data_IF_055916138535
#
_entry.id   IF_055916138535
#
_cell.length_a   1.000
_cell.length_b   1.000
_cell.length_c   1.000
_cell.angle_alpha   90.00
_cell.angle_beta   90.00
_cell.angle_gamma   90.00
#
_symmetry.space_group_name_H-M   'P 1'
#
loop_
_entity.id
_entity.type
_entity.pdbx_description
1 polymer ?
#
# COMPACT_ATOMS: atom_id res chain seq x y z
N UNK A 1 -64.28 -32.25 -101.97
CA UNK A 1 -64.28 -30.52 -102.15
C UNK A 1 -63.19 -29.75 -101.22
N UNK A 2 -63.54 -28.48 -101.56
CA UNK A 2 -61.92 -27.52 -100.51
C UNK A 2 -62.96 -26.88 -99.90
N UNK A 3 -62.72 -27.03 -98.57
CA UNK A 3 -63.23 -26.38 -97.46
C UNK A 3 -62.13 -25.96 -96.40
N UNK A 4 -61.14 -25.83 -96.61
CA UNK A 4 -59.95 -24.91 -96.03
C UNK A 4 -60.84 -24.41 -94.18
N UNK A 5 -60.54 -25.49 -93.48
CA UNK A 5 -60.70 -25.60 -92.19
C UNK A 5 -59.97 -25.19 -91.30
N UNK A 6 -59.61 -23.94 -90.59
CA UNK A 6 -59.04 -23.30 -89.46
C UNK A 6 -59.39 -23.55 -88.20
N UNK A 7 -59.16 -24.44 -87.38
CA UNK A 7 -59.39 -25.27 -86.18
C UNK A 7 -58.12 -24.23 -85.13
N UNK A 8 -58.60 -24.46 -83.86
CA UNK A 8 -57.28 -24.25 -82.69
C UNK A 8 -57.91 -25.18 -82.14
N UNK A 9 -56.90 -25.50 -81.18
CA UNK A 9 -57.57 -26.13 -79.20
C UNK A 9 -56.75 -24.86 -78.72
N UNK A 10 -57.49 -25.40 -77.19
CA UNK A 10 -57.37 -24.90 -76.33
C UNK A 10 -56.42 -24.19 -75.70
N UNK A 11 -55.02 -25.34 -75.94
CA UNK A 11 -53.89 -25.11 -75.92
C UNK A 11 -53.24 -23.67 -77.09
N UNK A 12 -53.61 -23.42 -77.48
CA UNK A 12 -53.21 -22.02 -78.79
C UNK A 12 -52.99 -23.15 -79.89
N UNK A 13 -52.90 -24.29 -80.24
CA UNK A 13 -52.10 -25.04 -81.25
C UNK A 13 -53.13 -25.08 -82.31
N UNK A 14 -53.02 -23.98 -83.84
CA UNK A 14 -53.82 -24.29 -84.57
C UNK A 14 -53.44 -25.41 -85.45
N UNK A 15 -54.50 -25.83 -86.31
CA UNK A 15 -54.43 -26.84 -87.52
C UNK A 15 -55.27 -26.16 -88.90
N UNK A 16 -54.72 -26.17 -90.46
CA UNK A 16 -54.98 -26.07 -91.08
C UNK A 16 -55.44 -26.84 -92.25
N UNK A 17 -56.87 -27.50 -92.31
CA UNK A 17 -57.01 -28.34 -93.06
C UNK A 17 -57.57 -27.74 -94.22
N UNK A 18 -57.22 -28.45 -95.49
CA UNK A 18 -57.75 -27.80 -96.98
C UNK A 18 -58.54 -28.48 -97.21
N UNK A 19 -58.18 -30.00 -97.57
CA UNK A 19 -59.16 -30.96 -98.14
C UNK A 19 -60.14 -31.38 -97.91
N UNK A 20 -61.57 -31.98 -97.95
CA UNK A 20 -61.95 -32.88 -97.14
C UNK A 20 -62.46 -33.80 -96.84
N UNK A 21 -61.04 -34.43 -97.08
CA UNK A 21 -60.22 -36.22 -97.03
C UNK A 21 -59.49 -35.88 -95.62
N UNK A 22 -58.42 -34.34 -95.18
CA UNK A 22 -58.39 -34.14 -94.51
C UNK A 22 -58.56 -33.66 -93.19
N UNK A 23 -59.99 -33.17 -93.71
CA UNK A 23 -60.83 -32.74 -92.63
C UNK A 23 -61.35 -34.53 -91.60
N UNK A 24 -61.81 -35.18 -92.35
CA UNK A 24 -62.48 -36.73 -91.87
C UNK A 24 -61.35 -37.22 -91.84
N UNK A 25 -60.47 -37.58 -92.15
CA UNK A 25 -59.06 -38.11 -91.25
C UNK A 25 -58.58 -37.68 -90.13
N UNK A 26 -58.33 -36.40 -89.66
CA UNK A 26 -58.07 -35.83 -88.87
C UNK A 26 -59.58 -35.78 -87.58
N UNK A 27 -60.19 -35.40 -87.92
CA UNK A 27 -61.66 -35.50 -86.99
C UNK A 27 -61.62 -36.92 -86.61
N UNK A 28 -61.92 -37.87 -87.57
CA UNK A 28 -61.96 -38.68 -87.26
C UNK A 28 -61.36 -39.55 -86.22
N UNK A 29 -59.39 -39.20 -86.29
CA UNK A 29 -59.08 -39.87 -85.41
C UNK A 29 -59.19 -39.31 -84.02
N UNK A 30 -59.67 -37.82 -83.72
CA UNK A 30 -59.68 -37.16 -82.87
C UNK A 30 -61.05 -37.97 -81.98
N UNK A 31 -62.34 -37.74 -83.09
CA UNK A 31 -63.33 -38.88 -82.30
C UNK A 31 -63.40 -39.85 -81.90
N UNK A 32 -62.10 -40.47 -82.26
CA UNK A 32 -62.22 -41.71 -81.60
C UNK A 32 -61.50 -41.98 -80.46
N UNK A 33 -60.21 -41.51 -80.59
CA UNK A 33 -59.37 -40.77 -79.02
C UNK A 33 -60.53 -40.14 -78.36
N UNK A 34 -60.95 -39.51 -78.12
CA UNK A 34 -61.78 -39.04 -77.35
C UNK A 34 -63.29 -39.55 -76.41
N UNK A 35 -63.68 -40.70 -77.66
CA UNK A 35 -64.79 -41.25 -77.50
C UNK A 35 -64.16 -42.58 -76.58
N UNK A 36 -63.11 -42.88 -76.91
CA UNK A 36 -62.27 -44.13 -75.97
C UNK A 36 -62.11 -43.58 -74.45
N UNK A 37 -61.45 -41.97 -74.18
CA UNK A 37 -60.98 -41.65 -73.26
C UNK A 37 -62.46 -41.32 -72.63
N UNK A 38 -63.92 -41.17 -72.84
CA UNK A 38 -65.04 -40.98 -72.65
C UNK A 38 -65.30 -42.32 -71.90
N UNK A 39 -65.27 -43.79 -72.80
CA UNK A 39 -65.55 -44.55 -72.25
C UNK A 39 -64.76 -44.98 -71.11
N UNK A 40 -63.54 -44.37 -71.22
CA UNK A 40 -62.23 -44.73 -70.12
C UNK A 40 -62.66 -43.88 -68.54
N UNK A 41 -62.89 -42.73 -68.68
CA UNK A 41 -62.99 -42.01 -67.64
C UNK A 41 -64.59 -41.36 -67.10
N UNK A 42 -65.36 -41.98 -68.35
CA UNK A 42 -66.89 -41.57 -67.50
C UNK A 42 -66.97 -40.14 -67.19
N UNK A 43 -67.69 -40.45 -65.62
CA UNK A 43 -68.22 -38.88 -65.13
C UNK A 43 -66.96 -38.04 -64.85
N UNK A 44 -65.63 -38.93 -64.84
CA UNK A 44 -64.52 -38.12 -64.50
C UNK A 44 -63.43 -36.85 -65.53
N UNK A 45 -64.32 -37.72 -66.35
CA UNK A 45 -63.66 -36.86 -67.57
C UNK A 45 -64.31 -35.27 -67.78
N UNK A 46 -63.62 -34.40 -67.84
CA UNK A 46 -64.62 -33.14 -67.98
C UNK A 46 -65.87 -32.47 -69.19
N UNK A 47 -66.58 -32.17 -68.90
CA UNK A 47 -68.14 -32.68 -70.01
C UNK A 47 -67.52 -32.00 -71.19
N UNK A 48 -67.27 -31.23 -71.49
CA UNK A 48 -66.49 -29.87 -72.30
C UNK A 48 -66.09 -31.07 -73.48
N UNK A 49 -64.60 -32.04 -72.83
CA UNK A 49 -63.85 -32.78 -73.49
C UNK A 49 -64.81 -34.15 -73.78
N UNK A 50 -65.69 -34.33 -73.10
CA UNK A 50 -66.64 -35.49 -73.01
C UNK A 50 -67.60 -35.54 -74.11
N UNK A 51 -67.94 -34.28 -74.67
CA UNK A 51 -68.53 -33.99 -75.65
C UNK A 51 -67.65 -33.89 -77.28
N UNK A 52 -67.15 -34.02 -76.82
CA UNK A 52 -65.97 -33.68 -78.67
C UNK A 52 -66.35 -34.47 -79.63
N UNK A 53 -66.67 -36.03 -79.46
CA UNK A 53 -67.23 -36.89 -80.23
C UNK A 53 -68.48 -36.38 -81.15
N UNK A 54 -69.56 -36.10 -79.92
CA UNK A 54 -70.78 -35.65 -81.08
C UNK A 54 -71.00 -34.28 -81.48
N UNK A 55 -69.89 -33.48 -80.92
CA UNK A 55 -69.33 -32.25 -81.94
C UNK A 55 -69.15 -32.43 -83.12
N UNK A 56 -67.89 -33.18 -83.60
CA UNK A 56 -67.18 -34.22 -84.43
C UNK A 56 -68.07 -34.87 -85.33
N UNK A 57 -69.13 -35.46 -85.04
CA UNK A 57 -70.25 -36.71 -85.32
C UNK A 57 -71.14 -35.33 -86.14
N UNK A 58 -71.50 -34.48 -85.54
CA UNK A 58 -72.66 -33.70 -85.89
C UNK A 58 -71.89 -32.56 -87.40
N UNK A 59 -70.92 -32.20 -86.90
CA UNK A 59 -70.03 -31.35 -88.19
C UNK A 59 -70.00 -32.30 -89.69
N UNK A 60 -69.25 -33.34 -89.29
CA UNK A 60 -69.23 -34.12 -90.49
C UNK A 60 -70.49 -34.50 -90.99
N UNK A 61 -71.64 -34.85 -90.38
CA UNK A 61 -72.81 -35.17 -91.02
C UNK A 61 -73.11 -34.30 -91.77
N UNK A 62 -72.90 -32.98 -91.17
CA UNK A 62 -73.34 -31.07 -92.11
C UNK A 62 -72.08 -31.30 -93.26
N UNK A 63 -71.00 -31.63 -92.76
CA UNK A 63 -69.81 -31.63 -94.35
C UNK A 63 -70.65 -33.27 -95.82
N UNK A 64 -70.67 -33.64 -94.86
CA UNK A 64 -71.32 -35.28 -95.43
C UNK A 64 -73.05 -34.54 -96.55
N UNK A 65 -73.24 -33.88 -96.02
CA UNK A 65 -74.84 -33.45 -96.46
C UNK A 65 -74.57 -32.42 -97.71
N UNK A 66 -73.67 -31.78 -97.41
CA UNK A 66 -73.35 -30.48 -98.53
C UNK A 66 -72.38 -31.37 -99.76
N UNK A 67 -71.73 -32.18 -99.08
CA UNK A 67 -71.17 -32.68 -100.24
C UNK A 67 -71.94 -34.02 -101.18
N UNK A 68 -72.82 -34.73 -100.88
CA UNK A 68 -74.05 -35.27 -100.71
C UNK A 68 -75.08 -34.10 -102.06
N UNK A 69 -75.06 -33.45 -101.19
CA UNK A 69 -76.27 -32.54 -102.25
C UNK A 69 -75.43 -31.40 -103.72
N UNK A 70 -73.79 -31.35 -103.50
CA UNK A 70 -73.11 -31.07 -104.84
C UNK A 70 -72.82 -32.09 -105.31
N UNK A 71 -73.13 -33.12 -105.09
CA UNK A 71 -73.26 -34.11 -106.04
C UNK A 71 -74.17 -34.83 -106.63
N UNK A 72 -75.36 -34.10 -106.27
CA UNK A 72 -76.82 -34.38 -106.78
C UNK A 72 -77.21 -33.65 -108.42
N UNK A 73 -78.27 -34.04 -109.03
CA UNK A 73 -78.82 -33.18 -110.38
C UNK A 73 -78.64 -31.77 -110.21
N UNK A 74 -78.67 -31.37 -111.07
CA UNK A 74 -78.77 -29.98 -111.03
C UNK A 74 -80.71 -29.51 -110.72
N UNK A 75 -80.47 -28.13 -109.88
CA UNK A 75 -81.51 -27.87 -109.42
C UNK A 75 -82.22 -28.58 -108.05
N UNK A 76 -82.34 -29.84 -107.37
CA UNK A 76 -82.67 -30.22 -106.41
C UNK A 76 -82.05 -30.01 -105.38
N UNK A 77 -81.32 -28.86 -105.18
CA UNK A 77 -80.82 -28.72 -103.60
C UNK A 77 -80.54 -26.87 -104.25
N UNK A 78 -81.40 -26.03 -103.16
CA UNK A 78 -80.16 -24.60 -103.12
C UNK A 78 -79.05 -24.94 -102.41
N UNK A 79 -77.93 -24.60 -103.42
CA UNK A 79 -76.48 -25.14 -102.95
C UNK A 79 -76.11 -23.57 -102.40
N UNK A 80 -76.33 -22.57 -102.69
CA UNK A 80 -76.17 -21.22 -102.14
C UNK A 80 -76.17 -21.59 -100.68
N UNK A 81 -77.85 -21.67 -100.68
CA UNK A 81 -78.59 -21.66 -99.31
C UNK A 81 -77.75 -22.47 -97.88
N UNK A 82 -77.40 -23.65 -98.55
CA UNK A 82 -76.31 -25.14 -97.68
C UNK A 82 -75.43 -24.25 -97.79
N UNK A 83 -74.32 -23.81 -98.76
CA UNK A 83 -73.27 -23.36 -98.23
C UNK A 83 -73.06 -21.96 -97.13
N UNK A 84 -74.27 -21.10 -97.13
CA UNK A 84 -74.11 -20.46 -95.98
C UNK A 84 -74.56 -20.63 -95.07
N UNK A 85 -75.30 -21.95 -94.51
CA UNK A 85 -75.98 -22.93 -93.39
C UNK A 85 -74.30 -23.52 -93.09
N UNK A 86 -73.54 -24.08 -93.81
CA UNK A 86 -72.29 -24.83 -93.82
C UNK A 86 -71.37 -23.65 -93.14
N UNK A 87 -71.40 -22.35 -93.18
CA UNK A 87 -70.34 -21.46 -93.15
C UNK A 87 -70.52 -21.39 -91.93
N UNK A 88 -71.88 -21.41 -91.22
CA UNK A 88 -72.00 -20.78 -90.24
C UNK A 88 -72.03 -21.58 -89.24
N UNK A 89 -72.26 -23.12 -89.67
CA UNK A 89 -71.81 -24.02 -88.75
C UNK A 89 -70.19 -24.85 -88.35
N UNK A 90 -69.67 -24.10 -89.57
CA UNK A 90 -68.24 -24.01 -89.35
C UNK A 90 -67.82 -23.25 -88.84
N UNK A 91 -68.27 -21.85 -88.77
CA UNK A 91 -67.64 -20.97 -87.83
C UNK A 91 -68.11 -21.40 -86.28
N UNK A 92 -69.26 -21.92 -86.06
CA UNK A 92 -70.08 -22.29 -84.46
C UNK A 92 -68.58 -23.35 -84.22
N UNK A 93 -68.45 -24.32 -85.04
CA UNK A 93 -67.49 -25.26 -84.77
C UNK A 93 -66.31 -24.94 -84.55
N UNK A 94 -65.89 -24.00 -85.44
CA UNK A 94 -64.46 -23.66 -84.61
C UNK A 94 -64.05 -22.98 -83.24
N UNK A 95 -65.20 -21.83 -83.29
CA UNK A 95 -65.26 -21.41 -82.17
C UNK A 95 -65.98 -22.26 -80.82
N UNK A 96 -66.68 -23.17 -80.81
CA UNK A 96 -66.18 -24.17 -79.97
C UNK A 96 -65.00 -24.94 -79.30
N UNK A 97 -64.31 -25.19 -80.61
CA UNK A 97 -62.97 -26.03 -80.66
C UNK A 97 -62.17 -25.46 -79.90
N UNK A 98 -61.75 -23.99 -80.27
CA UNK A 98 -61.02 -22.82 -79.77
C UNK A 98 -61.57 -23.27 -78.04
N UNK A 99 -62.62 -23.38 -77.68
CA UNK A 99 -62.72 -22.71 -75.69
C UNK A 99 -62.76 -24.41 -75.27
N UNK A 100 -62.42 -25.79 -76.08
CA UNK A 100 -63.22 -26.81 -75.14
C UNK A 100 -62.83 -27.35 -75.41
N UNK A 101 -62.07 -27.64 -76.76
CA UNK A 101 -61.42 -29.20 -76.60
C UNK A 101 -59.41 -29.02 -76.93
N UNK A 102 -58.96 -30.07 -76.66
CA UNK A 102 -57.78 -30.26 -76.42
C UNK A 102 -57.17 -31.33 -77.88
N UNK A 103 -56.01 -31.02 -78.66
CA UNK A 103 -55.62 -32.04 -79.36
C UNK A 103 -54.89 -32.88 -79.39
N UNK A 104 -55.19 -34.40 -79.60
CA UNK A 104 -54.71 -35.59 -78.90
C UNK A 104 -53.04 -35.97 -78.95
N UNK A 105 -52.78 -34.57 -79.89
CA UNK A 105 -51.42 -35.04 -80.29
C UNK A 105 -50.60 -33.69 -78.84
N UNK A 106 -51.27 -33.22 -78.17
CA UNK A 106 -50.44 -32.38 -77.30
C UNK A 106 -49.65 -32.28 -75.74
N UNK A 107 -48.45 -32.43 -75.97
CA UNK A 107 -47.40 -32.91 -75.28
C UNK A 107 -48.28 -32.94 -73.46
N UNK A 108 -48.72 -32.71 -73.02
CA UNK A 108 -49.40 -32.48 -71.84
C UNK A 108 -50.64 -33.58 -71.35
N UNK A 109 -51.22 -33.83 -72.52
CA UNK A 109 -52.65 -34.57 -72.57
C UNK A 109 -52.62 -35.72 -71.60
N UNK A 110 -51.56 -36.54 -72.01
CA UNK A 110 -51.30 -37.87 -71.30
C UNK A 110 -51.23 -37.61 -69.53
N UNK A 111 -50.63 -36.36 -69.47
CA UNK A 111 -50.01 -35.87 -68.31
C UNK A 111 -51.27 -35.51 -67.64
N UNK A 112 -52.26 -34.66 -68.69
CA UNK A 112 -54.13 -34.31 -68.02
C UNK A 112 -54.70 -35.19 -68.09
N UNK A 113 -54.81 -37.02 -68.46
CA UNK A 113 -55.35 -37.47 -68.52
C UNK A 113 -55.15 -38.63 -67.25
N UNK A 114 -53.85 -39.09 -66.92
CA UNK A 114 -53.36 -39.05 -65.49
C UNK A 114 -53.99 -38.45 -64.20
N UNK A 115 -54.22 -37.04 -64.39
CA UNK A 115 -54.79 -36.24 -63.14
C UNK A 115 -56.63 -36.45 -63.66
N UNK A 116 -57.04 -37.11 -64.35
CA UNK A 116 -58.20 -37.38 -64.85
C UNK A 116 -58.36 -38.65 -63.87
N UNK A 117 -57.53 -39.59 -63.62
CA UNK A 117 -57.94 -40.89 -62.52
C UNK A 117 -58.41 -40.67 -61.47
N UNK A 118 -57.63 -39.36 -60.93
CA UNK A 118 -58.05 -39.11 -59.26
C UNK A 118 -59.02 -38.32 -59.74
N UNK A 119 -59.89 -37.44 -60.06
CA UNK A 119 -61.18 -37.20 -60.37
C UNK A 119 -61.21 -36.04 -61.61
N UNK A 120 -62.18 -35.77 -62.06
CA UNK A 120 -62.68 -34.19 -62.47
C UNK A 120 -61.88 -33.07 -62.58
N UNK A 121 -61.86 -32.71 -61.34
CA UNK A 121 -61.34 -31.48 -60.70
C UNK A 121 -59.75 -31.51 -60.50
N UNK A 122 -59.46 -32.56 -60.59
CA UNK A 122 -57.99 -32.83 -60.54
C UNK A 122 -57.38 -32.56 -62.10
N UNK A 123 -58.28 -33.54 -63.13
CA UNK A 123 -58.01 -33.23 -64.59
C UNK A 123 -58.06 -31.41 -65.03
N UNK A 124 -58.97 -31.23 -64.37
CA UNK A 124 -59.81 -29.57 -64.71
C UNK A 124 -58.87 -28.66 -63.73
N UNK A 125 -58.13 -28.77 -62.62
CA UNK A 125 -57.12 -28.12 -62.69
C UNK A 125 -55.67 -28.07 -62.92
N UNK A 126 -54.93 -29.25 -63.32
CA UNK A 126 -54.13 -29.55 -64.11
C UNK A 126 -54.41 -29.30 -65.53
N UNK A 127 -54.85 -28.88 -66.05
CA UNK A 127 -55.27 -28.24 -67.61
C UNK A 127 -55.44 -27.22 -67.24
N UNK A 128 -56.08 -26.14 -66.67
CA UNK A 128 -56.11 -24.80 -66.53
C UNK A 128 -54.69 -24.35 -65.75
N UNK A 129 -54.28 -25.28 -64.71
CA UNK A 129 -52.61 -24.60 -64.65
C UNK A 129 -51.62 -24.94 -65.60
N UNK A 130 -51.76 -26.02 -66.72
CA UNK A 130 -50.40 -25.59 -68.04
C UNK A 130 -51.33 -24.93 -68.80
N UNK A 131 -52.32 -24.72 -69.12
CA UNK A 131 -53.02 -24.04 -70.22
C UNK A 131 -53.33 -22.37 -70.22
N UNK A 132 -53.63 -22.25 -68.83
CA UNK A 132 -54.19 -20.85 -68.74
C UNK A 132 -53.27 -20.43 -67.64
N UNK A 133 -52.44 -20.96 -67.06
CA UNK A 133 -51.27 -20.68 -65.95
C UNK A 133 -51.68 -19.87 -64.78
N UNK A 134 -52.87 -20.63 -64.60
CA UNK A 134 -53.93 -20.21 -63.03
C UNK A 134 -53.27 -21.55 -61.95
N UNK A 135 -53.12 -21.07 -60.79
CA UNK A 135 -52.88 -21.78 -59.57
C UNK A 135 -54.53 -21.40 -58.59
N UNK A 136 -55.64 -21.85 -59.53
CA UNK A 136 -56.51 -22.11 -58.27
C UNK A 136 -57.03 -23.41 -57.39
N UNK A 137 -57.17 -22.96 -56.64
CA UNK A 137 -57.78 -24.23 -55.58
C UNK A 137 -59.46 -24.11 -55.74
N UNK A 138 -59.73 -25.40 -56.17
CA UNK A 138 -61.00 -24.84 -56.45
C UNK A 138 -62.25 -25.79 -55.51
N UNK A 139 -63.23 -25.13 -54.93
CA UNK A 139 -64.22 -25.52 -54.20
C UNK A 139 -64.16 -24.95 -52.59
N UNK A 140 -65.64 -24.71 -51.99
CA UNK A 140 -65.68 -24.23 -50.85
C UNK A 140 -65.83 -25.25 -49.75
N UNK A 141 -65.08 -25.79 -48.61
CA UNK A 141 -63.57 -25.48 -48.60
C UNK A 141 -62.88 -25.69 -49.93
N UNK A 142 -62.13 -25.88 -50.24
CA UNK A 142 -60.52 -26.00 -51.14
C UNK A 142 -60.61 -27.38 -51.50
N UNK A 143 -60.74 -28.20 -52.42
CA UNK A 143 -61.07 -29.37 -52.61
C UNK A 143 -59.54 -29.93 -52.62
N UNK A 144 -58.76 -31.31 -51.68
CA UNK A 144 -57.71 -31.92 -52.12
C UNK A 144 -57.49 -32.53 -53.26
N UNK A 145 -58.68 -33.02 -54.04
CA UNK A 145 -58.46 -33.43 -55.76
C UNK A 145 -58.26 -31.80 -56.32
N UNK A 146 -58.57 -30.90 -56.33
CA UNK A 146 -57.99 -29.58 -57.03
C UNK A 146 -56.44 -29.14 -56.57
N UNK A 147 -56.05 -29.34 -55.03
CA UNK A 147 -54.55 -29.62 -55.12
C UNK A 147 -53.61 -30.76 -55.61
N UNK A 148 -54.28 -31.78 -55.80
CA UNK A 148 -53.91 -32.89 -56.34
C UNK A 148 -53.37 -32.99 -57.84
N UNK A 149 -54.29 -32.21 -58.70
CA UNK A 149 -54.03 -31.74 -59.70
C UNK A 149 -53.07 -30.48 -60.52
N UNK A 150 -53.09 -29.26 -59.30
CA UNK A 150 -52.25 -28.42 -59.51
C UNK A 150 -50.50 -29.33 -58.89
N UNK A 151 -50.49 -29.94 -57.86
CA UNK A 151 -49.02 -30.51 -57.34
C UNK A 151 -48.95 -31.48 -58.93
N UNK A 152 -49.65 -32.09 -59.51
CA UNK A 152 -49.23 -33.21 -60.94
C UNK A 152 -49.08 -32.07 -61.99
N UNK A 153 -49.57 -30.64 -62.14
CA UNK A 153 -49.25 -29.59 -63.05
C UNK A 153 -47.60 -28.94 -62.54
N UNK A 154 -47.59 -28.92 -61.59
CA UNK A 154 -46.11 -28.65 -60.90
C UNK A 154 -45.19 -29.25 -61.03
N UNK A 155 -45.36 -30.66 -61.35
CA UNK A 155 -44.16 -31.83 -61.09
C UNK A 155 -43.85 -31.50 -62.75
N UNK A 156 -44.85 -31.49 -63.44
CA UNK A 156 -44.63 -31.52 -64.88
C UNK A 156 -44.05 -30.54 -65.52
N UNK A 157 -44.72 -29.24 -64.80
CA UNK A 157 -43.72 -28.38 -65.46
C UNK A 157 -42.80 -28.06 -65.35
N UNK A 158 -42.04 -28.74 -63.61
CA UNK A 158 -40.65 -28.54 -63.34
C UNK A 158 -39.58 -29.85 -63.70
N UNK A 159 -40.14 -30.58 -64.01
CA UNK A 159 -39.01 -31.84 -64.37
C UNK A 159 -37.78 -32.22 -64.10
N UNK A 160 -37.73 -31.17 -64.13
CA UNK A 160 -35.60 -30.84 -64.26
C UNK A 160 -35.18 -29.68 -62.95
N UNK A 161 -36.24 -29.38 -62.69
CA UNK A 161 -36.22 -27.44 -61.86
C UNK A 161 -37.06 -27.75 -60.27
N UNK A 162 -37.57 -28.50 -59.93
CA UNK A 162 -37.76 -28.76 -58.80
C UNK A 162 -36.78 -29.77 -58.27
N UNK A 163 -35.83 -28.56 -57.52
CA UNK A 163 -35.23 -28.65 -56.43
C UNK A 163 -36.49 -28.71 -55.12
N UNK A 164 -37.34 -29.24 -54.52
CA UNK A 164 -37.52 -29.82 -53.29
C UNK A 164 -36.51 -29.79 -52.29
N UNK A 165 -35.97 -28.38 -51.76
CA UNK A 165 -35.06 -28.07 -50.36
C UNK A 165 -35.19 -29.55 -49.79
N UNK A 166 -34.29 -30.28 -49.89
CA UNK A 166 -33.80 -31.47 -49.25
C UNK A 166 -33.14 -31.19 -47.73
N UNK A 167 -34.01 -31.37 -46.95
CA UNK A 167 -33.63 -31.25 -45.42
C UNK A 167 -32.23 -31.60 -44.73
N UNK A 168 -32.09 -33.24 -45.37
CA UNK A 168 -30.97 -33.38 -45.16
C UNK A 168 -29.42 -32.72 -45.57
N UNK A 169 -29.74 -31.77 -46.34
CA UNK A 169 -28.30 -31.10 -47.60
C UNK A 169 -27.81 -29.60 -47.10
N UNK A 170 -29.21 -29.12 -46.25
CA UNK A 170 -29.45 -28.05 -45.30
C UNK A 170 -28.12 -28.31 -43.74
N UNK A 171 -29.25 -29.53 -43.17
CA UNK A 171 -28.53 -29.70 -42.11
C UNK A 171 -27.38 -30.12 -41.82
N UNK A 172 -26.88 -31.16 -43.22
CA UNK A 172 -25.73 -31.46 -43.19
C UNK A 172 -24.54 -30.40 -43.17
N UNK A 173 -24.82 -29.44 -43.70
CA UNK A 173 -24.24 -27.88 -43.85
C UNK A 173 -23.86 -27.58 -42.52
N UNK A 174 -25.11 -26.97 -41.79
CA UNK A 174 -25.47 -26.82 -40.93
C UNK A 174 -24.39 -27.17 -39.35
N UNK A 175 -24.44 -28.73 -39.41
CA UNK A 175 -23.60 -29.59 -38.96
C UNK A 175 -21.91 -29.51 -39.13
N UNK A 176 -21.42 -29.50 -40.67
CA UNK A 176 -20.32 -29.05 -41.17
C UNK A 176 -20.11 -27.67 -40.28
N UNK A 177 -20.68 -26.49 -40.18
CA UNK A 177 -19.90 -25.25 -40.00
C UNK A 177 -19.97 -25.46 -38.01
N UNK A 178 -21.25 -26.04 -37.27
CA UNK A 178 -20.84 -26.28 -36.04
C UNK A 178 -19.70 -26.87 -35.45
N UNK A 179 -19.71 -27.83 -36.60
CA UNK A 179 -18.14 -28.55 -35.98
C UNK A 179 -17.09 -28.08 -36.43
N UNK A 180 -16.62 -27.23 -37.25
CA UNK A 180 -15.77 -26.19 -37.79
C UNK A 180 -15.50 -25.75 -36.45
N UNK A 181 -16.38 -24.50 -35.99
CA UNK A 181 -16.53 -23.73 -35.18
C UNK A 181 -16.39 -23.92 -33.98
N UNK A 182 -16.80 -25.28 -33.10
CA UNK A 182 -16.18 -26.15 -32.27
C UNK A 182 -14.61 -26.86 -32.10
N UNK A 183 -14.15 -27.20 -33.79
CA UNK A 183 -12.92 -27.13 -33.95
C UNK A 183 -12.51 -25.68 -33.76
N UNK A 184 -12.08 -25.08 -33.97
CA UNK A 184 -11.32 -23.88 -33.42
C UNK A 184 -11.72 -23.62 -32.19
N UNK A 185 -12.70 -22.97 -31.87
CA UNK A 185 -12.78 -23.18 -30.20
C UNK A 185 -12.12 -24.00 -29.37
N UNK A 186 -12.04 -25.39 -29.33
CA UNK A 186 -11.26 -26.17 -29.16
C UNK A 186 -9.64 -25.82 -29.25
N UNK A 187 -9.26 -25.34 -30.35
CA UNK A 187 -8.04 -25.24 -30.33
C UNK A 187 -7.49 -23.60 -29.92
N UNK A 188 -8.46 -22.90 -29.70
CA UNK A 188 -8.17 -21.40 -28.82
C UNK A 188 -7.81 -22.36 -27.68
N UNK A 189 -8.80 -22.80 -27.12
CA UNK A 189 -8.86 -22.66 -25.71
C UNK A 189 -7.60 -23.92 -25.15
N UNK A 190 -7.06 -24.96 -26.52
CA UNK A 190 -5.81 -25.66 -25.97
C UNK A 190 -4.64 -24.45 -25.98
N UNK A 191 -4.91 -23.81 -26.69
CA UNK A 191 -3.54 -22.30 -26.69
C UNK A 191 -3.54 -21.89 -25.45
N UNK A 192 -4.76 -21.27 -25.56
CA UNK A 192 -4.56 -20.47 -23.80
C UNK A 192 -4.35 -21.11 -22.60
N UNK A 193 -5.11 -22.61 -22.75
CA UNK A 193 -4.43 -23.19 -21.81
C UNK A 193 -2.59 -23.24 -21.36
N UNK A 194 -2.08 -23.80 -22.58
CA UNK A 194 -1.04 -23.98 -22.84
C UNK A 194 -0.13 -23.22 -22.54
N UNK A 195 -0.48 -21.29 -22.52
CA UNK A 195 -0.22 -19.99 -22.57
C UNK A 195 -0.24 -19.86 -21.03
N UNK A 196 -1.38 -20.01 -20.34
CA UNK A 196 -1.29 -20.03 -18.78
C UNK A 196 -1.04 -20.56 -17.81
N UNK A 197 -0.61 -22.39 -19.10
CA UNK A 197 0.35 -22.89 -17.76
C UNK A 197 2.00 -22.45 -17.70
N UNK A 198 2.41 -22.28 -19.02
CA UNK A 198 3.68 -21.00 -19.18
C UNK A 198 3.99 -20.35 -17.85
N UNK A 199 3.22 -19.44 -18.14
CA UNK A 199 2.84 -18.05 -17.15
C UNK A 199 2.63 -18.49 -16.28
N UNK A 200 1.70 -19.65 -15.34
CA UNK A 200 1.93 -20.26 -14.30
C UNK A 200 3.57 -20.42 -13.58
N UNK A 201 3.79 -21.51 -14.98
CA UNK A 201 5.42 -21.92 -14.34
C UNK A 201 6.22 -20.94 -14.36
N UNK A 202 6.19 -20.07 -14.75
CA UNK A 202 7.19 -18.59 -15.06
C UNK A 202 7.11 -18.14 -13.62
N UNK A 203 6.13 -17.69 -13.18
CA UNK A 203 5.77 -17.27 -12.05
C UNK A 203 5.88 -17.92 -10.76
N UNK A 204 5.98 -19.12 -10.93
CA UNK A 204 6.49 -19.94 -9.63
C UNK A 204 8.04 -20.05 -9.62
N UNK A 205 8.45 -20.15 -10.98
CA UNK A 205 9.85 -19.89 -10.82
C UNK A 205 10.37 -18.52 -10.10
N UNK A 206 10.35 -17.79 -10.95
CA UNK A 206 10.44 -16.17 -10.31
C UNK A 206 10.18 -16.04 -8.91
N UNK A 207 9.34 -16.50 -8.47
CA UNK A 207 8.96 -16.69 -6.89
C UNK A 207 9.67 -17.28 -6.17
N UNK A 208 9.85 -18.44 -6.41
CA UNK A 208 11.11 -18.93 -5.95
C UNK A 208 12.22 -18.76 -5.65
N UNK A 209 12.90 -17.96 -6.67
CA UNK A 209 13.91 -17.16 -7.05
C UNK A 209 14.05 -16.45 -6.17
N UNK A 210 13.45 -15.45 -5.84
CA UNK A 210 13.00 -14.29 -5.66
C UNK A 210 13.09 -14.18 -4.06
N UNK A 211 12.26 -15.47 -3.67
CA UNK A 211 11.94 -15.90 -1.83
C UNK A 211 13.15 -16.70 -1.68
N UNK A 212 14.28 -17.08 -1.98
CA UNK A 212 15.42 -17.76 -2.20
C UNK A 212 16.28 -16.55 -2.03
N UNK A 213 16.55 -15.51 -2.55
CA UNK A 213 17.32 -14.74 -2.83
C UNK A 213 17.34 -13.67 -1.63
N UNK A 214 15.41 -13.27 -0.96
CA UNK A 214 15.31 -12.71 0.01
C UNK A 214 15.79 -13.69 1.35
N UNK A 215 15.74 -14.50 1.29
CA UNK A 215 16.13 -15.21 2.16
C UNK A 215 17.90 -15.49 2.71
N UNK A 216 18.27 -15.82 2.16
CA UNK A 216 19.62 -15.81 2.22
C UNK A 216 20.36 -13.67 2.30
N UNK A 217 19.72 -13.22 1.68
CA UNK A 217 19.91 -11.64 2.36
C UNK A 217 19.62 -11.62 3.48
N UNK A 218 18.44 -12.23 4.30
CA UNK A 218 17.86 -12.42 5.69
C UNK A 218 18.77 -12.95 6.24
N UNK A 219 19.18 -14.19 6.12
CA UNK A 219 20.08 -14.48 6.99
C UNK A 219 21.85 -14.01 6.84
N UNK A 220 21.87 -13.59 6.29
CA UNK A 220 23.30 -12.79 6.07
C UNK A 220 22.89 -11.77 6.70
N UNK A 221 22.10 -10.33 6.74
CA UNK A 221 21.86 -9.48 7.08
C UNK A 221 21.61 -9.57 8.76
N UNK A 222 20.71 -10.93 9.54
CA UNK A 222 20.79 -11.25 10.66
C UNK A 222 22.05 -11.70 10.99
N UNK A 223 22.61 -12.68 10.84
CA UNK A 223 24.27 -12.55 11.01
C UNK A 223 24.80 -11.70 11.39
N UNK A 224 25.09 -10.24 10.47
CA UNK A 224 26.01 -9.32 10.49
C UNK A 224 25.52 -8.39 11.26
N UNK A 225 24.21 -8.47 11.79
CA UNK A 225 23.40 -7.77 12.84
C UNK A 225 23.61 -8.40 14.15
N UNK A 226 23.59 -9.66 14.34
CA UNK A 226 24.35 -10.38 16.02
C UNK A 226 25.32 -10.36 16.11
N UNK A 227 26.35 -10.03 14.84
CA UNK A 227 28.00 -9.86 15.83
C UNK A 227 28.21 -8.20 15.81
N UNK A 228 27.58 -7.57 15.30
CA UNK A 228 27.63 -6.28 15.11
C UNK A 228 27.36 -5.55 16.67
N UNK A 229 26.25 -6.37 16.89
CA UNK A 229 25.87 -5.56 18.27
C UNK A 229 25.73 -6.59 19.05
N UNK A 230 26.79 -7.71 18.66
CA UNK A 230 27.45 -8.35 20.43
C UNK A 230 28.75 -7.68 20.67
N UNK A 231 29.64 -7.19 19.46
CA UNK A 231 30.93 -6.60 19.24
C UNK A 231 30.81 -4.84 20.58
N UNK A 232 29.57 -4.27 19.65
CA UNK A 232 29.23 -3.23 20.65
C UNK A 232 28.94 -3.34 21.84
N UNK A 233 28.02 -4.45 21.83
CA UNK A 233 27.51 -4.24 23.47
C UNK A 233 28.41 -4.93 24.33
N UNK A 234 29.84 -5.74 24.17
CA UNK A 234 30.94 -5.81 24.21
C UNK A 234 32.05 -4.51 25.38
N UNK A 235 32.14 -4.15 23.69
CA UNK A 235 32.65 -2.49 24.07
C UNK A 235 31.95 -1.64 25.14
N UNK A 236 31.19 -1.56 24.80
CA UNK A 236 30.06 -0.70 26.29
C UNK A 236 30.15 -1.20 27.25
N UNK A 237 29.78 -2.40 27.93
CA UNK A 237 30.36 -2.92 29.00
C UNK A 237 31.50 -2.80 29.14
N UNK A 238 32.75 -2.95 28.51
CA UNK A 238 34.23 -2.65 28.97
C UNK A 238 34.75 -1.41 29.39
N UNK A 239 34.18 -0.43 28.44
CA UNK A 239 33.82 0.99 28.51
C UNK A 239 33.21 1.55 29.59
N UNK A 240 32.06 1.03 30.25
CA UNK A 240 31.31 1.28 31.28
C UNK A 240 32.05 0.60 32.60
N UNK A 241 32.53 -0.27 32.68
CA UNK A 241 33.25 -1.35 33.46
C UNK A 241 34.45 -0.12 34.08
N UNK A 242 35.33 -0.28 33.27
CA UNK A 242 36.39 1.12 33.18
C UNK A 242 35.89 1.96 33.80
N UNK A 243 35.10 2.80 33.20
CA UNK A 243 34.74 4.25 33.84
C UNK A 243 33.83 4.06 35.27
N UNK A 244 33.27 2.81 35.43
CA UNK A 244 32.89 2.06 36.94
C UNK A 244 34.22 2.24 37.84
N UNK A 245 34.72 1.51 37.72
CA UNK A 245 36.30 1.31 38.18
C UNK A 245 36.54 2.18 38.64
N UNK A 246 36.85 3.39 37.62
CA UNK A 246 37.88 4.52 38.11
C UNK A 246 37.26 5.53 38.75
N UNK A 247 35.95 5.65 38.83
CA UNK A 247 35.04 6.32 39.67
C UNK A 247 34.59 5.79 41.07
N UNK A 248 34.88 4.77 41.31
CA UNK A 248 35.35 3.95 42.53
C UNK A 248 36.29 3.93 42.87
N UNK A 249 37.47 3.88 42.33
CA UNK A 249 39.06 3.96 42.68
C UNK A 249 38.84 5.68 43.41
N UNK A 250 38.48 6.45 42.47
CA UNK A 250 38.74 8.02 42.56
C UNK A 250 37.55 8.16 44.00
N UNK A 251 36.53 7.93 44.28
CA UNK A 251 35.68 8.01 45.74
C UNK A 251 36.39 7.47 47.05
N UNK A 252 37.51 6.05 46.94
CA UNK A 252 38.09 5.57 47.91
C UNK A 252 39.04 6.23 48.32
N UNK A 253 39.60 6.43 47.11
CA UNK A 253 41.45 7.76 47.44
C UNK A 253 40.75 9.21 48.12
N UNK A 254 39.91 9.19 47.23
CA UNK A 254 39.30 10.87 48.08
C UNK A 254 38.55 10.89 49.43
N UNK A 255 37.81 9.30 49.89
CA UNK A 255 37.29 9.41 51.44
C UNK A 255 38.39 8.97 52.01
N UNK A 256 39.72 8.66 51.72
CA UNK A 256 40.83 8.78 52.90
C UNK A 256 41.51 9.93 52.94
N UNK A 257 41.90 10.46 51.67
CA UNK A 257 42.28 11.43 51.79
C UNK A 257 41.83 12.87 52.98
N UNK A 258 39.89 12.32 52.42
CA UNK A 258 39.19 13.48 53.37
C UNK A 258 39.45 13.23 55.11
N UNK A 259 39.01 11.41 55.06
CA UNK A 259 39.66 11.22 56.69
C UNK A 259 41.08 11.63 57.64
N UNK A 260 41.96 11.64 56.45
CA UNK A 260 43.52 12.12 56.75
C UNK A 260 43.32 13.39 57.47
N UNK A 261 42.85 14.22 56.57
CA UNK A 261 42.74 16.08 57.16
C UNK A 261 41.63 15.90 57.72
N UNK A 262 40.58 15.17 58.39
CA UNK A 262 39.82 14.91 59.14
C UNK A 262 40.17 14.64 60.57
N UNK A 263 41.02 13.96 60.04
CA UNK A 263 42.15 13.36 61.80
C UNK A 263 43.26 14.59 61.68
N UNK A 264 43.71 15.03 61.40
CA UNK A 264 44.90 15.84 61.52
C UNK A 264 43.93 17.39 61.96
N UNK A 265 43.19 17.64 61.45
CA UNK A 265 42.20 18.92 62.38
C UNK A 265 41.80 18.27 63.43
N UNK A 266 41.13 17.73 63.84
CA UNK A 266 40.72 17.13 65.20
C UNK A 266 42.12 16.84 66.04
N UNK A 267 43.41 16.63 65.58
CA UNK A 267 44.45 16.91 66.27
C UNK A 267 45.09 17.85 66.77
N UNK A 268 44.50 19.19 66.16
CA UNK A 268 44.99 20.29 66.03
C UNK A 268 44.50 21.81 66.44
N UNK A 269 43.23 21.29 66.30
CA UNK A 269 42.21 21.71 66.98
C UNK A 269 42.02 22.32 68.00
N UNK A 270 42.00 21.03 69.13
CA UNK A 270 42.04 20.71 70.22
C UNK A 270 42.86 21.92 71.23
N UNK A 271 44.41 21.62 70.75
CA UNK A 271 45.85 22.42 71.29
C UNK A 271 45.49 24.00 70.79
N UNK A 272 45.02 24.38 69.52
CA UNK A 272 44.40 25.72 69.09
C UNK A 272 43.56 26.46 70.07
N UNK A 273 42.70 25.90 70.73
CA UNK A 273 41.82 26.40 71.19
C UNK A 273 42.13 26.32 72.55
N UNK A 274 42.91 25.61 73.14
CA UNK A 274 43.62 25.93 74.05
C UNK A 274 44.45 26.89 74.51
N UNK A 275 45.31 27.06 73.04
CA UNK A 275 46.24 28.39 73.34
C UNK A 275 45.64 28.99 73.31
N UNK A 276 44.22 29.71 72.90
CA UNK A 276 43.22 30.74 72.21
C UNK A 276 42.92 31.32 74.14
N UNK A 277 42.75 30.16 74.37
CA UNK A 277 41.67 30.25 76.07
C UNK A 277 42.76 30.68 76.96
N UNK A 278 43.76 30.39 76.54
CA UNK A 278 45.46 30.67 77.64
C UNK A 278 45.82 31.77 77.41
N UNK A 279 46.15 32.57 75.97
CA UNK A 279 46.81 33.82 75.77
C UNK A 279 45.78 34.84 76.34
N UNK A 280 44.21 34.48 76.41
CA UNK A 280 42.85 35.47 76.87
C UNK A 280 43.27 35.46 78.36
N UNK A 281 43.30 34.28 78.86
CA UNK A 281 43.75 33.85 80.33
C UNK A 281 45.03 35.17 81.15
N UNK A 282 45.83 34.90 79.89
CA UNK A 282 47.60 35.49 80.17
C UNK A 282 47.33 36.80 80.23
N UNK A 283 46.73 37.28 79.09
CA UNK A 283 46.34 38.64 78.87
C UNK A 283 45.63 39.55 80.24
N UNK A 284 44.61 38.92 80.90
CA UNK A 284 44.01 39.08 81.70
C UNK A 284 44.71 39.46 83.01
N UNK A 285 45.06 38.72 82.83
CA UNK A 285 46.37 38.51 84.50
C UNK A 285 47.57 39.67 83.71
N UNK A 286 48.37 39.94 82.95
CA UNK A 286 49.15 41.01 82.24
C UNK A 286 48.47 42.05 82.90
N UNK A 287 47.20 42.51 82.44
CA UNK A 287 46.72 43.89 82.51
C UNK A 287 45.78 44.15 83.92
N UNK A 288 45.72 43.16 84.41
CA UNK A 288 45.95 43.33 85.96
C UNK A 288 47.07 43.51 86.61
N UNK A 289 48.41 42.88 86.59
CA UNK A 289 49.65 43.34 87.10
C UNK A 289 50.01 44.81 86.25
N UNK A 290 49.52 44.93 85.31
CA UNK A 290 50.03 46.24 84.64
C UNK A 290 49.25 47.09 85.18
N UNK A 291 47.74 47.08 85.78
CA UNK A 291 47.14 48.04 86.26
C UNK A 291 47.76 48.60 87.77
N UNK A 292 48.18 47.15 88.48
CA UNK A 292 48.72 47.90 89.88
C UNK A 292 49.67 48.24 89.95
N UNK A 293 51.04 48.21 88.77
CA UNK A 293 52.02 48.95 88.65
C UNK A 293 52.11 50.29 88.60
N UNK A 294 50.81 50.73 87.51
CA UNK A 294 50.46 51.90 87.12
C UNK A 294 50.24 52.71 88.67
N UNK A 295 49.26 51.98 89.12
CA UNK A 295 48.30 52.96 90.51
C UNK A 295 49.76 53.01 91.53
N UNK A 296 50.23 51.77 91.76
CA UNK A 296 51.47 51.74 92.83
C UNK A 296 52.71 52.78 92.56
N UNK A 297 52.88 53.20 91.15
CA UNK A 297 53.64 53.95 91.06
C UNK A 297 52.97 55.51 90.49
N UNK A 298 51.90 55.87 90.01
CA UNK A 298 50.90 57.19 91.08
C UNK A 298 51.08 57.35 92.02
N UNK A 299 51.11 56.28 93.07
CA UNK A 299 51.00 56.33 94.18
C UNK A 299 52.61 56.66 94.85
N UNK A 300 53.55 56.29 94.61
CA UNK A 300 54.52 56.52 94.55
C UNK A 300 55.39 57.96 94.47
N UNK A 301 54.65 58.37 93.38
CA UNK A 301 54.89 59.83 92.96
C UNK A 301 54.16 60.36 93.43
N UNK A 302 53.09 61.07 93.74
CA UNK A 302 52.39 61.52 94.81
C UNK A 302 52.51 61.62 96.19
N UNK A 303 53.20 60.68 96.94
CA UNK A 303 53.88 60.42 98.11
C UNK A 303 54.93 61.26 98.15
N UNK A 304 55.75 61.03 96.74
CA UNK A 304 57.08 61.41 96.81
C UNK A 304 57.22 62.54 96.62
N UNK A 305 56.12 63.13 95.85
CA UNK A 305 56.08 64.85 95.13
C UNK A 305 55.39 65.61 97.04
N UNK A 306 54.32 64.64 97.56
CA UNK A 306 54.14 65.28 98.85
C UNK A 306 55.10 65.29 99.79
N UNK A 307 56.17 64.48 100.03
CA UNK A 307 57.28 64.95 100.88
C UNK A 307 58.40 65.61 100.43
N UNK A 308 58.38 66.02 99.39
CA UNK A 308 59.36 67.01 98.29
C UNK A 308 58.72 68.36 99.26
N UNK A 309 57.26 68.76 98.66
CA UNK A 309 56.11 70.05 99.41
C UNK A 309 56.29 70.37 100.73
N UNK A 310 56.37 69.36 101.69
CA UNK A 310 56.81 69.43 102.71
C UNK A 310 57.62 69.67 103.35
N UNK A 311 59.02 69.31 102.94
CA UNK A 311 60.03 69.40 102.98
C UNK A 311 60.55 70.85 102.71
N UNK A 312 60.11 71.60 101.36
CA UNK A 312 60.60 72.93 101.03
C UNK A 312 59.88 73.85 101.42
N UNK A 313 58.64 73.18 102.45
CA UNK A 313 57.73 74.69 102.69
C UNK A 313 57.34 74.98 104.21
N UNK A 314 58.10 74.04 105.08
CA UNK A 314 58.19 73.62 106.51
C UNK A 314 58.80 73.01 106.85
N UNK A 315 59.94 73.86 107.67
CA UNK A 315 61.49 73.77 108.14
C UNK A 315 60.82 73.04 109.61
N UNK A 316 59.86 72.21 109.84
CA UNK A 316 59.26 71.53 110.98
C UNK A 316 60.45 70.30 110.60
N UNK A 317 60.56 69.52 112.33
CA UNK A 317 61.19 68.49 112.20
C UNK A 317 60.58 67.28 112.18
N UNK A 318 60.48 67.05 110.74
CA UNK A 318 59.79 65.47 110.56
C UNK A 318 60.28 64.53 111.60
N UNK A 319 59.67 64.11 111.78
CA UNK A 319 60.45 62.42 113.11
C UNK A 319 61.10 61.91 112.42
N UNK A 320 61.44 61.23 110.94
CA UNK A 320 62.52 60.89 110.07
C UNK A 320 63.20 61.51 109.07
N UNK A 321 63.16 63.15 109.79
CA UNK A 321 63.84 64.18 108.65
C UNK A 321 65.26 63.55 108.27
N UNK A 322 65.58 64.10 106.66
CA UNK A 322 67.33 63.73 106.41
C UNK A 322 68.25 64.39 107.18
N UNK A 323 67.87 65.09 108.37
CA UNK A 323 69.30 65.77 108.75
C UNK A 323 69.49 64.53 110.22
N UNK A 324 69.11 63.34 110.05
CA UNK A 324 69.49 62.42 111.08
C UNK A 324 70.27 61.25 109.92
N UNK A 325 71.39 60.49 110.77
CA UNK A 325 71.54 59.63 109.94
C UNK A 325 70.55 58.06 109.74
N UNK A 326 69.82 57.54 110.84
CA UNK A 326 68.74 56.93 111.03
C UNK A 326 67.82 56.96 110.18
N UNK A 327 67.28 58.45 109.97
CA UNK A 327 66.18 59.17 108.83
C UNK A 327 66.55 58.83 107.39
N UNK A 328 68.18 59.09 107.04
CA UNK A 328 68.49 59.01 105.50
C UNK A 328 68.45 57.33 105.69
N UNK A 329 69.02 56.18 106.63
CA UNK A 329 69.04 55.21 106.27
C UNK A 329 68.02 54.71 106.08
N UNK A 330 66.59 54.84 106.49
CA UNK A 330 65.29 54.26 106.85
C UNK A 330 64.68 54.60 105.24
N UNK A 331 64.83 56.15 104.68
CA UNK A 331 64.32 56.23 103.24
C UNK A 331 65.20 56.05 102.25
N UNK A 332 65.96 55.71 102.23
CA UNK A 332 66.98 55.21 101.22
C UNK A 332 66.59 53.39 101.31
N UNK A 333 66.40 52.82 102.25
CA UNK A 333 65.46 51.28 102.15
C UNK A 333 64.43 51.35 101.88
N UNK A 334 63.27 52.46 102.02
CA UNK A 334 62.12 52.59 101.61
C UNK A 334 62.17 52.70 100.41
N UNK A 335 62.96 53.44 99.32
CA UNK A 335 63.26 53.74 98.23
C UNK A 335 63.89 52.69 97.33
N UNK A 336 64.62 52.01 98.19
CA UNK A 336 65.35 50.77 97.93
C UNK A 336 64.00 49.43 97.26
N UNK A 337 63.62 49.40 98.70
CA UNK A 337 62.06 48.67 98.57
C UNK A 337 61.65 48.63 97.17
N UNK A 338 60.58 51.12 97.26
CA UNK A 338 59.76 50.53 96.24
C UNK A 338 60.51 50.69 94.89
N UNK A 339 61.91 50.57 94.46
CA UNK A 339 62.34 50.68 92.94
C UNK A 339 62.00 48.98 92.74
N UNK A 340 63.00 48.27 94.00
CA UNK A 340 62.98 46.40 94.06
C UNK A 340 61.33 46.28 93.50
N UNK A 341 60.07 46.52 94.18
CA UNK A 341 58.83 46.60 94.04
C UNK A 341 58.14 46.60 92.80
N UNK A 342 58.58 48.07 92.13
CA UNK A 342 57.98 48.38 90.87
C UNK A 342 58.95 47.75 89.81
N UNK A 343 60.03 47.30 89.77
CA UNK A 343 60.92 46.01 89.20
C UNK A 343 60.13 44.67 89.15
N UNK A 344 60.04 44.27 90.38
CA UNK A 344 58.78 43.17 89.98
C UNK A 344 57.83 43.06 89.67
N UNK A 345 56.85 43.93 89.79
CA UNK A 345 55.51 44.38 89.04
C UNK A 345 55.71 44.34 87.67
N UNK A 346 56.94 45.28 87.18
CA UNK A 346 57.49 45.25 85.63
C UNK A 346 57.99 43.58 85.27
N UNK A 347 58.46 43.13 85.75
CA UNK A 347 58.57 41.68 85.60
C UNK A 347 57.38 40.73 85.41
N UNK A 348 56.58 40.94 86.23
CA UNK A 348 55.35 40.03 85.85
C UNK A 348 54.44 40.59 85.04
N UNK A 349 54.52 41.41 84.82
CA UNK A 349 53.69 42.14 83.67
C UNK A 349 54.42 41.77 81.83
N UNK A 350 55.76 41.92 81.98
CA UNK A 350 56.16 41.58 81.02
C UNK A 350 56.04 40.08 80.59
N UNK A 351 56.03 39.86 81.58
CA UNK A 351 56.38 38.31 81.75
C UNK A 351 54.97 37.31 81.37
N UNK A 352 53.63 37.91 81.82
CA UNK A 352 52.04 37.85 81.45
C UNK A 352 52.17 38.16 80.20
N UNK A 353 52.35 39.41 79.50
CA UNK A 353 52.28 39.59 77.98
C UNK A 353 53.49 39.16 77.02
N UNK A 354 54.39 38.37 77.44
CA UNK A 354 55.26 37.37 76.33
C UNK A 354 55.03 36.06 76.55
N UNK A 355 54.16 35.62 77.77
CA UNK A 355 53.24 34.19 77.56
C UNK A 355 52.37 34.38 76.73
N UNK A 356 51.99 35.15 76.90
CA UNK A 356 50.42 35.59 76.05
C UNK A 356 50.72 35.54 74.35
N UNK A 357 51.92 36.53 74.12
CA UNK A 357 51.75 36.42 72.86
C UNK A 357 52.34 35.29 72.27
N UNK A 358 53.57 34.51 72.93
CA UNK A 358 54.00 33.13 72.69
C UNK A 358 52.12 32.06 72.83
N UNK A 359 51.64 31.89 73.58
CA UNK A 359 50.06 31.34 72.84
C UNK A 359 49.34 32.04 72.00
N UNK A 360 49.26 33.01 71.34
CA UNK A 360 49.06 33.99 70.33
C UNK A 360 49.75 33.03 69.23
N UNK A 361 50.72 33.28 69.51
CA UNK A 361 51.87 32.59 68.40
C UNK A 361 51.88 31.17 67.81
N UNK A 362 51.38 30.26 68.80
CA UNK A 362 51.15 29.02 68.87
C UNK A 362 49.81 28.95 67.97
N UNK A 363 49.24 29.61 68.23
CA UNK A 363 47.35 29.49 67.77
C UNK A 363 47.81 29.70 66.31
N UNK A 364 48.07 31.04 66.24
CA UNK A 364 48.07 31.18 64.59
C UNK A 364 48.86 30.05 63.72
N UNK A 365 50.12 30.15 64.36
CA UNK A 365 50.90 28.42 63.94
C UNK A 365 50.35 27.34 63.63
N UNK A 366 49.25 26.85 64.35
CA UNK A 366 48.26 25.63 64.57
C UNK A 366 47.49 25.83 63.51
N UNK A 367 46.42 27.41 62.75
CA UNK A 367 45.71 27.06 62.23
C UNK A 367 46.74 27.42 60.80
N UNK A 368 47.88 28.62 60.65
CA UNK A 368 48.56 28.14 59.01
C UNK A 368 48.70 26.87 58.50
N UNK A 369 48.99 25.82 60.08
CA UNK A 369 49.38 24.69 59.53
C UNK A 369 48.30 23.33 59.07
N UNK A 370 46.79 24.38 59.97
CA UNK A 370 45.92 23.62 59.29
C UNK A 370 45.43 23.88 57.90
N UNK A 371 45.71 25.35 57.28
CA UNK A 371 45.63 25.62 56.38
C UNK A 371 46.34 24.94 55.16
N UNK A 372 47.60 24.58 55.36
CA UNK A 372 48.34 23.83 54.58
C UNK A 372 48.71 22.83 54.41
N UNK A 373 48.25 22.40 55.37
CA UNK A 373 47.65 20.67 55.54
C UNK A 373 46.39 20.66 53.82
N UNK A 374 45.32 21.71 54.16
CA UNK A 374 43.92 21.49 53.17
C UNK A 374 44.41 22.04 52.02
N UNK A 375 45.45 23.09 51.79
CA UNK A 375 46.22 23.29 50.28
C UNK A 375 46.66 21.99 49.49
N UNK A 376 47.01 21.13 50.31
CA UNK A 376 47.99 20.08 50.21
C UNK A 376 49.72 20.74 50.26
N UNK A 377 49.85 21.79 50.75
CA UNK A 377 51.48 22.82 50.44
C UNK A 377 52.28 22.05 51.57
N UNK A 378 52.51 21.27 52.11
CA UNK A 378 53.40 20.62 53.10
C UNK A 378 53.83 19.42 52.41
N UNK A 379 55.39 19.66 52.29
CA UNK A 379 56.41 18.57 52.65
C UNK A 379 56.65 18.05 54.00
N UNK A 380 57.22 17.10 53.64
CA UNK A 380 57.48 16.10 55.45
C UNK A 380 58.78 16.90 56.34
N UNK A 381 59.45 17.48 55.83
CA UNK A 381 60.73 18.49 56.09
C UNK A 381 59.88 19.76 56.76
N UNK A 382 58.82 20.48 56.05
CA UNK A 382 58.54 21.52 56.12
C UNK A 382 57.00 21.60 57.39
N UNK A 383 56.72 20.33 57.05
CA UNK A 383 56.11 19.86 58.84
C UNK A 383 56.63 19.59 59.86
N UNK A 384 57.78 18.59 59.88
CA UNK A 384 58.70 18.98 61.21
C UNK A 384 59.35 19.94 61.58
N UNK A 385 59.42 20.88 60.84
CA UNK A 385 59.75 22.27 61.14
C UNK A 385 58.48 23.45 62.16
N UNK A 386 56.95 23.14 61.27
CA UNK A 386 55.99 23.61 61.87
C UNK A 386 55.60 22.80 63.47
N UNK A 387 56.02 21.72 63.05
CA UNK A 387 55.81 20.62 64.65
C UNK A 387 56.43 21.11 65.37
N UNK A 388 57.98 21.49 65.14
CA UNK A 388 58.97 22.03 66.37
C UNK A 388 58.39 23.36 66.61
N UNK A 389 58.01 24.40 65.96
CA UNK A 389 58.31 25.41 66.39
C UNK A 389 56.50 25.37 67.42
N UNK A 390 55.71 24.56 66.91
CA UNK A 390 54.47 25.05 68.06
C UNK A 390 54.69 24.33 69.16
N UNK A 391 55.83 22.80 69.04
CA UNK A 391 56.31 22.50 70.29
C UNK A 391 57.14 22.95 71.28
N UNK A 392 58.29 23.80 70.88
CA UNK A 392 59.61 24.22 71.19
C UNK A 392 59.38 25.08 72.45
N UNK A 393 60.27 25.10 73.43
CA UNK A 393 59.72 26.14 74.60
C UNK A 393 60.51 27.49 74.25
N UNK A 394 60.00 28.47 75.19
CA UNK A 394 60.57 30.10 75.37
C UNK A 394 60.81 29.85 76.49
N UNK A 395 61.96 30.82 77.29
CA UNK A 395 62.88 31.16 78.29
C UNK A 395 61.91 32.37 78.43
N UNK A 396 60.77 31.85 79.53
CA UNK A 396 60.35 32.91 80.37
C UNK A 396 61.81 33.36 81.38
N UNK A 397 61.84 35.14 81.19
CA UNK A 397 62.95 35.31 81.84
C UNK A 397 62.95 35.77 83.17
N UNK A 398 62.32 34.60 83.78
CA UNK A 398 62.09 33.93 85.33
C UNK A 398 63.09 33.15 86.05
N UNK A 399 62.94 31.97 85.06
CA UNK A 399 63.57 30.89 85.24
C UNK A 399 64.55 30.79 84.47
N UNK A 400 65.94 31.25 84.54
CA UNK A 400 66.84 30.53 83.91
C UNK A 400 67.72 29.06 84.70
N UNK A 401 67.54 28.71 83.49
CA UNK A 401 68.20 26.81 83.76
C UNK A 401 67.42 25.59 83.82
N UNK A 402 67.28 25.84 82.28
CA UNK A 402 67.29 23.86 82.08
C UNK A 402 67.12 23.39 80.37
N UNK A 403 68.09 23.06 80.16
CA UNK A 403 68.12 22.80 78.47
C UNK A 403 67.34 22.08 77.97
N UNK A 404 66.48 22.87 77.24
CA UNK A 404 65.51 21.92 76.03
C UNK A 404 65.77 22.65 74.61
N UNK A 405 65.38 22.48 73.71
CA UNK A 405 65.75 22.76 72.32
C UNK A 405 64.81 24.35 72.00
N UNK A 406 65.66 24.98 71.41
CA UNK A 406 65.17 26.52 71.85
C UNK A 406 64.12 26.49 70.05
N UNK A 407 63.40 27.20 69.70
CA UNK A 407 62.13 28.45 69.42
C UNK A 407 63.29 28.41 67.56
N UNK A 408 63.48 27.87 66.66
CA UNK A 408 63.57 28.23 65.15
C UNK A 408 62.72 29.75 64.93
N UNK A 409 64.21 30.76 64.32
CA UNK A 409 63.82 31.83 64.11
C UNK A 409 62.57 32.04 62.89
N UNK A 410 61.55 33.32 62.94
CA UNK A 410 60.58 33.48 62.08
C UNK A 410 61.27 33.43 60.77
N UNK A 411 62.24 33.97 60.16
CA UNK A 411 63.31 33.76 59.37
C UNK A 411 63.81 32.24 58.78
N UNK A 412 63.66 31.56 59.56
CA UNK A 412 64.07 29.93 58.89
C UNK A 412 62.89 29.13 58.77
N UNK A 413 61.64 29.63 59.34
CA UNK A 413 60.01 29.17 58.67
C UNK A 413 59.88 29.66 57.49
N UNK A 414 59.98 31.22 56.93
CA UNK A 414 59.80 31.83 55.57
C UNK A 414 60.66 31.03 54.82
N UNK A 415 62.19 30.76 55.14
CA UNK A 415 63.22 30.17 54.52
C UNK A 415 62.93 29.12 54.18
N UNK A 416 62.36 28.05 54.31
CA UNK A 416 61.78 26.62 54.57
C UNK A 416 60.89 26.40 53.40
N UNK A 417 59.72 27.90 53.79
CA UNK A 417 58.74 27.81 52.58
C UNK A 417 59.69 28.21 51.45
N UNK A 418 59.88 29.07 51.58
CA UNK A 418 60.21 29.89 50.40
C UNK A 418 61.08 29.44 49.47
N UNK A 419 61.82 27.88 49.73
CA UNK A 419 62.84 27.20 48.91
C UNK A 419 61.51 26.36 48.05
N UNK A 420 60.78 25.73 48.78
CA UNK A 420 59.54 25.24 47.85
C UNK A 420 59.09 25.79 46.46
N UNK A 421 59.25 26.53 46.12
CA UNK A 421 58.47 27.36 44.52
C UNK A 421 59.78 27.08 43.22
N UNK A 422 60.70 26.84 43.30
CA UNK A 422 61.16 26.09 42.27
C UNK A 422 61.24 24.94 41.76
#
# INVERSE_FOLDING_TARGET
>A
MDVNLKIADKAKQSFTLKTSEEVRSFLEAERRFWNEKREEFGNKLDKALASVPEQISSFLEKMNSLEKAELAEPGKYNITQLKQVFERERDAFTGWMIKNWVCRGTPFVEAMLAAYEYSQTSGNSFRDSIVSNLAQVTGNPPSFDSFTGLLMAYEYRLQDRSHLVKRRKSEKKSFETLRKDLEEERDKLVVEIAGFRNEIDSWRNRTESSFKEWFDRMQQQTADWFTHYREDSKKAVAAHSELFNSMADHAVKRNKELEELYREKLRLEGPAKYWADRADTLGRQGKGWARLLVLFSLLLSVAAGAFFWEWLTNKSEIPFGLHSLQGVALFGASAAAAVFLVRVLSRLTFSSYHLQRDAEEREQLSHLYLSLINEGALDTESRDIVLQALFSRLDSGLLGGDHGPTMPSPADVIAGVSRVKN
#
